data_IF_312768519785
#
_entry.id   IF_312768519785
#
_cell.length_a   1.000
_cell.length_b   1.000
_cell.length_c   1.000
_cell.angle_alpha   90.00
_cell.angle_beta   90.00
_cell.angle_gamma   90.00
#
_symmetry.space_group_name_H-M   'P 1'
#
loop_
_entity.id
_entity.type
_entity.pdbx_description
1 polymer ?
#
# COMPACT_ATOMS: atom_id res chain seq x y z
N UNK A 1 -16.31 25.59 -32.63
CA UNK A 1 -16.22 24.05 -32.67
C UNK A 1 -15.42 23.56 -31.99
N UNK A 2 -16.07 22.86 -30.80
CA UNK A 2 -15.18 22.19 -29.41
C UNK A 2 -15.08 20.47 -30.03
N UNK A 3 -14.01 19.91 -30.69
CA UNK A 3 -13.61 18.51 -31.16
C UNK A 3 -14.10 17.69 -30.16
N UNK A 4 -15.14 17.65 -29.47
CA UNK A 4 -15.26 16.36 -28.77
C UNK A 4 -16.51 16.13 -28.14
N UNK A 5 -17.52 15.61 -28.57
CA UNK A 5 -18.80 14.71 -27.94
C UNK A 5 -18.79 14.87 -26.78
N UNK A 6 -20.20 14.62 -25.51
CA UNK A 6 -19.66 14.16 -24.20
C UNK A 6 -19.38 13.02 -23.81
N UNK A 7 -19.03 12.06 -24.91
CA UNK A 7 -18.23 10.81 -24.69
C UNK A 7 -16.78 11.16 -24.59
N UNK A 8 -16.37 11.50 -25.16
CA UNK A 8 -15.08 12.12 -25.55
C UNK A 8 -14.17 12.71 -24.05
N UNK A 9 -15.25 13.41 -24.18
CA UNK A 9 -14.73 14.58 -22.24
C UNK A 9 -14.94 13.62 -21.66
N UNK A 10 -16.18 12.64 -21.35
CA UNK A 10 -16.12 11.15 -20.26
C UNK A 10 -14.44 10.46 -20.12
N UNK A 11 -14.05 10.12 -21.71
CA UNK A 11 -13.07 9.71 -22.00
C UNK A 11 -11.96 10.36 -20.97
N UNK A 12 -11.47 11.45 -21.35
CA UNK A 12 -10.57 12.30 -21.20
C UNK A 12 -10.71 12.24 -19.38
N UNK A 13 -11.77 12.39 -18.96
CA UNK A 13 -11.57 12.60 -17.41
C UNK A 13 -11.44 11.18 -17.04
N UNK A 14 -12.00 10.03 -17.31
CA UNK A 14 -11.63 9.11 -17.39
C UNK A 14 -10.08 8.39 -16.84
N UNK A 15 -9.80 8.80 -18.15
CA UNK A 15 -8.12 8.77 -18.09
C UNK A 15 -7.47 9.43 -17.08
N UNK A 16 -7.91 10.64 -17.20
CA UNK A 16 -7.12 11.63 -15.91
C UNK A 16 -6.76 10.74 -14.54
N UNK A 17 -8.53 11.03 -14.34
CA UNK A 17 -8.80 10.00 -13.07
C UNK A 17 -7.88 8.82 -12.41
N UNK A 18 -7.83 7.65 -13.30
CA UNK A 18 -6.83 6.58 -14.05
C UNK A 18 -5.51 6.85 -13.68
N UNK A 19 -5.05 7.60 -13.81
CA UNK A 19 -3.67 8.14 -14.63
C UNK A 19 -3.31 9.03 -12.50
N UNK A 20 -4.56 9.53 -12.25
CA UNK A 20 -3.69 10.22 -10.93
C UNK A 20 -3.73 9.14 -10.07
N UNK A 21 -4.84 7.89 -9.81
CA UNK A 21 -4.96 7.16 -8.42
C UNK A 21 -3.28 6.37 -9.12
N UNK A 22 -3.01 6.07 -9.98
CA UNK A 22 -1.97 5.37 -10.49
C UNK A 22 -0.37 5.64 -9.96
N UNK A 23 -0.83 7.07 -9.93
CA UNK A 23 0.28 8.19 -9.12
C UNK A 23 0.69 8.01 -8.11
N UNK A 24 -0.81 8.21 -7.56
CA UNK A 24 -0.87 8.28 -5.90
C UNK A 24 -0.31 6.69 -5.40
N UNK A 25 -0.71 5.08 -6.06
CA UNK A 25 -0.35 4.37 -5.86
C UNK A 25 1.25 4.26 -5.79
N UNK A 26 1.69 5.04 -6.54
CA UNK A 26 3.20 5.04 -6.64
C UNK A 26 3.70 5.16 -5.73
N UNK A 27 3.41 6.72 -5.38
CA UNK A 27 3.85 7.60 -4.19
C UNK A 27 3.15 7.22 -2.92
N UNK A 28 2.22 6.10 -2.77
CA UNK A 28 2.24 5.40 -1.41
C UNK A 28 2.94 4.50 -1.48
N UNK A 29 3.48 3.31 -2.49
CA UNK A 29 4.62 2.72 -2.38
C UNK A 29 6.16 2.85 -1.52
N UNK A 30 6.14 4.66 -2.55
CA UNK A 30 7.61 5.14 -2.31
C UNK A 30 7.68 5.50 -0.71
N UNK A 31 6.32 6.04 -0.35
CA UNK A 31 6.46 6.40 1.27
C UNK A 31 6.43 4.88 1.80
N UNK A 32 5.69 3.92 2.09
CA UNK A 32 6.10 2.83 2.64
C UNK A 32 7.93 2.13 2.75
N UNK A 33 8.17 2.57 1.42
CA UNK A 33 9.74 2.04 1.47
C UNK A 33 10.46 3.18 2.04
N UNK A 34 10.67 3.93 2.19
CA UNK A 34 11.16 5.07 3.24
C UNK A 34 10.94 4.64 4.65
N UNK A 35 9.79 4.55 4.81
CA UNK A 35 9.23 4.19 6.28
C UNK A 35 10.05 2.94 6.76
N UNK A 36 9.89 1.94 5.52
CA UNK A 36 10.60 0.67 6.23
C UNK A 36 11.88 0.87 6.18
N UNK A 37 12.99 1.60 5.52
CA UNK A 37 14.60 2.18 5.40
C UNK A 37 14.40 2.38 7.18
N UNK A 38 13.81 3.48 7.21
CA UNK A 38 13.47 3.67 8.70
C UNK A 38 13.17 2.75 10.01
N UNK A 39 12.55 2.05 9.61
CA UNK A 39 12.11 1.28 10.56
C UNK A 39 12.93 0.10 10.62
N UNK A 40 13.72 -0.21 9.58
CA UNK A 40 14.87 -1.39 9.79
C UNK A 40 16.00 -0.85 10.74
N UNK A 41 16.45 0.77 10.18
CA UNK A 41 17.77 1.68 10.67
C UNK A 41 17.43 1.77 12.17
N UNK A 42 16.47 2.34 12.65
CA UNK A 42 16.22 2.49 13.80
C UNK A 42 16.73 1.42 14.93
N UNK A 43 16.88 0.20 15.01
CA UNK A 43 16.83 -1.05 16.06
C UNK A 43 18.15 -1.35 15.65
N UNK A 44 18.68 -1.05 14.82
CA UNK A 44 20.22 -1.55 14.18
C UNK A 44 21.00 -0.43 14.83
N UNK A 45 20.50 0.70 14.78
CA UNK A 45 21.39 2.03 15.21
C UNK A 45 21.70 1.93 16.86
N UNK A 46 20.19 1.76 17.62
CA UNK A 46 19.76 1.15 19.18
C UNK A 46 20.56 0.07 19.21
N UNK A 47 20.91 -1.23 18.93
CA UNK A 47 21.55 -2.30 19.45
C UNK A 47 23.27 -2.19 18.69
N UNK A 48 23.78 -1.32 17.93
CA UNK A 48 24.89 -0.76 17.71
C UNK A 48 25.50 -0.01 18.96
N UNK A 49 24.45 0.90 19.77
CA UNK A 49 24.71 1.14 21.24
C UNK A 49 25.04 0.68 22.34
N UNK A 50 24.83 -0.90 21.77
CA UNK A 50 24.53 -1.19 22.93
C UNK A 50 23.46 -1.07 24.03
N UNK A 51 23.50 -3.18 25.02
CA UNK A 51 22.15 -2.96 25.39
C UNK A 51 22.38 -2.64 27.15
N UNK A 52 21.35 -1.12 27.87
CA UNK A 52 21.77 -0.89 28.85
C UNK A 52 21.88 -2.07 30.19
N UNK A 53 23.08 -1.72 30.69
CA UNK A 53 23.26 -2.60 31.60
C UNK A 53 22.21 -2.03 32.70
N UNK A 54 21.87 -3.22 33.46
CA UNK A 54 21.55 -2.97 34.95
C UNK A 54 20.00 -2.37 34.69
N UNK A 55 19.39 -2.44 33.35
CA UNK A 55 17.68 -2.39 33.37
C UNK A 55 17.16 -2.91 34.22
N UNK A 56 16.12 -2.24 35.08
CA UNK A 56 15.10 -2.64 36.05
C UNK A 56 13.89 -4.04 35.13
N UNK A 57 13.67 -4.83 35.77
CA UNK A 57 12.41 -6.36 34.90
C UNK A 57 11.33 -5.40 34.38
N UNK A 58 11.11 -4.09 35.00
CA UNK A 58 10.01 -3.04 34.07
C UNK A 58 10.70 -2.16 33.29
N UNK A 59 11.82 -1.46 33.16
CA UNK A 59 12.47 -1.47 32.06
C UNK A 59 12.58 -2.43 30.69
N UNK A 60 12.63 -3.51 31.13
CA UNK A 60 12.67 -4.66 30.08
C UNK A 60 11.40 -4.89 29.56
N UNK A 61 10.62 -4.73 30.22
CA UNK A 61 9.26 -5.35 29.69
C UNK A 61 8.57 -4.20 29.00
N UNK A 62 8.72 -2.88 29.10
CA UNK A 62 8.80 -1.92 28.12
C UNK A 62 9.05 -1.43 27.14
N UNK A 63 10.43 -2.72 26.76
CA UNK A 63 11.22 -2.62 26.00
C UNK A 63 11.38 -3.27 24.99
N UNK A 64 10.55 -4.72 25.63
CA UNK A 64 9.63 -5.72 24.78
C UNK A 64 8.97 -5.72 24.07
N UNK A 65 7.72 -4.65 25.22
CA UNK A 65 6.45 -4.04 24.58
C UNK A 65 6.60 -3.35 23.05
N UNK A 66 7.46 -2.59 23.31
CA UNK A 66 7.57 -1.70 22.49
C UNK A 66 8.61 -2.25 20.90
N UNK A 67 9.30 -3.14 21.56
CA UNK A 67 10.23 -3.77 20.49
C UNK A 67 8.91 -4.94 19.60
N UNK A 68 7.95 -5.34 20.21
CA UNK A 68 7.07 -6.37 19.64
C UNK A 68 5.79 -5.46 18.73
N UNK A 69 5.53 -4.32 19.25
CA UNK A 69 5.15 -3.11 18.40
C UNK A 69 5.51 -2.66 17.45
N UNK A 70 7.02 -2.58 17.36
CA UNK A 70 7.90 -1.86 16.63
C UNK A 70 8.13 -3.41 15.08
N UNK A 71 8.10 -4.56 15.95
CA UNK A 71 8.05 -5.16 14.59
C UNK A 71 7.09 -6.01 14.02
N UNK A 72 5.40 -5.61 14.68
CA UNK A 72 4.67 -5.65 14.18
C UNK A 72 4.00 -4.35 12.80
N UNK A 73 4.21 -3.52 13.17
CA UNK A 73 4.31 -1.99 12.45
C UNK A 73 5.33 -2.43 11.59
N UNK A 74 6.59 -2.43 11.32
CA UNK A 74 7.07 -3.49 10.66
C UNK A 74 6.69 -4.17 9.32
N UNK A 75 6.31 -5.32 10.11
CA UNK A 75 5.56 -6.15 9.34
C UNK A 75 5.10 -5.64 8.85
N UNK A 76 3.74 -4.98 9.14
CA UNK A 76 3.01 -3.98 8.14
C UNK A 76 3.43 -3.25 7.23
N UNK A 77 4.16 -2.19 6.88
CA UNK A 77 4.61 -1.97 5.93
C UNK A 77 5.15 -2.83 5.20
N UNK A 78 6.05 -3.92 5.43
CA UNK A 78 6.00 -4.90 4.25
C UNK A 78 5.02 -5.39 3.40
N UNK A 79 3.83 -5.34 4.12
CA UNK A 79 2.27 -5.67 3.77
C UNK A 79 2.00 -5.06 2.98
N UNK A 80 2.48 -3.74 2.97
CA UNK A 80 2.21 -2.71 1.86
C UNK A 80 2.57 -2.74 0.73
N UNK A 81 4.37 -3.10 0.82
CA UNK A 81 4.75 -3.59 -0.19
C UNK A 81 4.81 -4.90 -1.32
N UNK A 82 4.48 -5.80 -0.33
CA UNK A 82 4.37 -7.03 -1.28
C UNK A 82 3.07 -7.32 -2.52
N UNK A 83 3.56 -7.34 -3.82
CA UNK A 83 2.72 -7.21 -4.64
C UNK A 83 1.24 -8.33 -4.07
N UNK A 84 -0.12 -7.45 -4.29
CA UNK A 84 -1.21 -7.99 -3.90
C UNK A 84 -1.61 -8.60 -5.28
N UNK A 85 -1.31 -10.11 -5.37
CA UNK A 85 -1.55 -10.19 -6.87
C UNK A 85 -2.87 -11.07 -6.80
N UNK A 86 -3.46 -11.39 -6.04
CA UNK A 86 -4.98 -11.20 -5.41
C UNK A 86 -5.41 -10.18 -5.90
N UNK A 87 -5.89 -9.62 -7.09
CA UNK A 87 -6.92 -8.90 -7.35
C UNK A 87 -8.10 -9.27 -6.71
N UNK A 88 -8.58 -8.58 -5.15
CA UNK A 88 -10.16 -8.62 -5.26
C UNK A 88 -10.54 -8.17 -5.83
N UNK A 89 -11.83 -9.13 -6.95
CA UNK A 89 -12.67 -8.05 -7.49
C UNK A 89 -13.71 -7.77 -6.85
N UNK A 90 -13.67 -6.26 -7.13
CA UNK A 90 -14.99 -5.53 -6.57
C UNK A 90 -16.35 -5.23 -7.74
N UNK A 91 -15.90 -5.87 -9.09
CA UNK A 91 -16.91 -5.21 -10.10
C UNK A 91 -16.48 -6.63 -11.26
N UNK A 92 -17.69 -6.93 -11.50
CA UNK A 92 -17.94 -7.57 -13.05
C UNK A 92 -16.60 -6.91 -14.28
N UNK A 93 -15.80 -7.53 -14.64
CA UNK A 93 -15.18 -6.27 -15.66
C UNK A 93 -14.11 -7.29 -15.98
N UNK A 94 -13.40 -6.92 -17.25
CA UNK A 94 -11.82 -7.42 -17.88
C UNK A 94 -10.70 -6.87 -17.63
N UNK A 95 -10.45 -6.87 -16.32
CA UNK A 95 -9.43 -6.56 -16.08
C UNK A 95 -7.90 -7.14 -16.67
N UNK A 96 -7.07 -6.48 -17.48
CA UNK A 96 -6.44 -6.86 -18.56
C UNK A 96 -5.48 -7.59 -17.88
N UNK A 97 -4.62 -7.18 -16.70
CA UNK A 97 -3.68 -7.49 -15.36
C UNK A 97 -3.52 -8.87 -15.06
N UNK A 98 -4.88 -8.92 -14.12
CA UNK A 98 -5.31 -10.07 -13.38
C UNK A 98 -5.50 -11.84 -14.70
N UNK A 99 -6.01 -10.97 -15.80
CA UNK A 99 -6.21 -12.23 -16.62
C UNK A 99 -4.99 -12.63 -17.62
N UNK A 100 -4.21 -11.80 -17.65
CA UNK A 100 -3.03 -12.00 -18.27
C UNK A 100 -1.80 -13.01 -17.63
N UNK A 101 -2.13 -12.68 -16.02
CA UNK A 101 -1.65 -13.49 -14.90
C UNK A 101 -1.84 -15.05 -14.90
N UNK A 102 -3.66 -15.14 -14.86
CA UNK A 102 -4.36 -16.88 -14.91
C UNK A 102 -4.52 -17.61 -16.19
N UNK A 103 -3.56 -16.83 -17.15
CA UNK A 103 -3.37 -18.08 -18.41
C UNK A 103 -4.87 -18.35 -19.42
N UNK A 104 -5.55 -16.80 -19.38
CA UNK A 104 -6.46 -16.68 -20.09
C UNK A 104 -6.00 -17.21 -21.90
N UNK A 105 -6.86 -18.09 -22.44
CA UNK A 105 -6.94 -18.07 -23.82
C UNK A 105 -6.89 -16.76 -24.43
N UNK A 106 -6.11 -16.16 -25.42
CA UNK A 106 -5.18 -15.56 -26.16
C UNK A 106 -6.53 -15.18 -26.90
N UNK A 107 -7.93 -15.75 -27.49
CA UNK A 107 -8.75 -15.30 -28.07
C UNK A 107 -10.34 -14.78 -27.01
N UNK A 108 -10.05 -15.24 -25.71
CA UNK A 108 -10.79 -14.58 -24.67
C UNK A 108 -9.96 -12.94 -23.97
N UNK A 109 -8.65 -12.85 -24.27
CA UNK A 109 -8.16 -11.66 -24.20
C UNK A 109 -8.35 -10.37 -25.37
N UNK A 110 -8.64 -11.13 -26.59
CA UNK A 110 -9.31 -10.09 -27.78
C UNK A 110 -10.26 -10.40 -27.98
N UNK A 111 -11.08 -11.20 -27.68
CA UNK A 111 -12.89 -10.09 -26.76
C UNK A 111 -13.47 -9.50 -26.42
N UNK A 112 -12.35 -9.97 -24.72
CA UNK A 112 -12.22 -8.59 -23.78
C UNK A 112 -11.78 -7.11 -24.06
N UNK A 113 -10.48 -7.30 -25.22
CA UNK A 113 -10.19 -6.31 -25.57
C UNK A 113 -11.02 -5.45 -26.38
N UNK A 114 -11.93 -6.02 -27.35
CA UNK A 114 -12.79 -5.63 -28.20
C UNK A 114 -14.04 -4.78 -27.50
N UNK A 115 -14.78 -5.89 -26.51
CA UNK A 115 -15.74 -5.33 -25.76
C UNK A 115 -15.16 -3.64 -24.96
N UNK A 116 -13.75 -4.00 -24.04
CA UNK A 116 -13.40 -2.96 -23.42
C UNK A 116 -13.43 -1.54 -24.89
N UNK A 117 -13.30 -1.89 -25.93
CA UNK A 117 -12.95 -0.98 -27.40
C UNK A 117 -14.56 -0.46 -27.45
N UNK A 118 -15.33 -1.12 -27.03
CA UNK A 118 -16.95 -0.57 -27.40
C UNK A 118 -17.42 0.01 -26.07
N UNK A 119 -16.95 0.01 -25.04
CA UNK A 119 -17.24 0.86 -23.70
C UNK A 119 -15.84 1.32 -22.94
N UNK A 120 -15.66 2.17 -23.83
CA UNK A 120 -14.08 2.48 -23.41
C UNK A 120 -14.38 3.19 -21.56
N UNK A 121 -15.15 4.43 -21.41
CA UNK A 121 -15.41 4.86 -20.34
C UNK A 121 -15.65 3.85 -19.02
N UNK A 122 -16.84 3.02 -19.39
CA UNK A 122 -16.88 1.95 -18.61
C UNK A 122 -15.70 0.99 -17.84
N UNK A 123 -14.67 0.56 -18.72
CA UNK A 123 -13.65 0.25 -18.95
C UNK A 123 -12.65 0.54 -18.14
N UNK A 124 -12.70 2.23 -18.25
CA UNK A 124 -11.39 3.34 -17.02
C UNK A 124 -12.56 3.55 -16.12
N UNK A 125 -13.25 3.72 -16.00
CA UNK A 125 -14.13 3.35 -14.41
C UNK A 125 -13.78 2.21 -13.54
N UNK A 126 -13.80 1.10 -14.42
CA UNK A 126 -13.92 -0.34 -13.63
C UNK A 126 -12.00 -0.51 -12.86
N UNK A 127 -11.38 -0.54 -13.83
CA UNK A 127 -10.07 0.15 -13.70
C UNK A 127 -9.64 1.30 -12.89
N UNK A 128 -10.53 2.24 -12.62
CA UNK A 128 -10.19 3.35 -11.44
C UNK A 128 -10.82 2.61 -10.05
N UNK A 129 -12.19 2.31 -10.09
CA UNK A 129 -12.50 1.63 -9.03
C UNK A 129 -11.44 0.53 -7.96
N UNK A 130 -11.22 -0.68 -9.09
CA UNK A 130 -10.38 -1.73 -8.72
C UNK A 130 -9.00 -0.65 -8.10
N UNK A 131 -8.29 0.12 -8.84
CA UNK A 131 -7.06 0.67 -8.33
C UNK A 131 -7.29 1.54 -6.80
N UNK A 132 -8.59 1.77 -6.92
CA UNK A 132 -9.13 2.75 -5.67
C UNK A 132 -9.22 2.12 -4.16
N UNK A 133 -9.44 0.72 -4.65
CA UNK A 133 -9.91 -0.08 -3.55
C UNK A 133 -8.60 -0.86 -2.70
N UNK A 134 -7.38 -1.23 -3.89
CA UNK A 134 -6.50 -1.38 -3.37
C UNK A 134 -5.81 -0.14 -2.67
N UNK A 135 -5.25 1.10 -3.33
CA UNK A 135 -4.94 2.20 -2.87
C UNK A 135 -5.51 2.97 -1.41
N UNK A 136 -6.99 2.41 -1.24
CA UNK A 136 -7.67 2.44 -0.02
C UNK A 136 -6.95 1.97 1.48
N UNK A 137 -6.79 0.46 0.81
CA UNK A 137 -6.44 -0.52 1.61
C UNK A 137 -5.03 -0.19 1.55
N UNK A 138 -4.17 0.07 1.34
CA UNK A 138 -2.71 0.40 1.04
C UNK A 138 -2.60 1.36 2.23
N UNK A 139 -3.27 2.42 2.30
CA UNK A 139 -3.39 3.48 3.10
C UNK A 139 -3.62 3.36 4.75
N UNK A 140 -4.74 2.21 4.81
CA UNK A 140 -4.64 1.63 5.99
C UNK A 140 -3.93 0.93 6.31
N UNK A 141 -3.32 0.34 5.84
CA UNK A 141 -2.06 -0.70 6.78
C UNK A 141 -1.24 0.32 6.86
N UNK A 142 -0.73 1.60 6.11
CA UNK A 142 0.09 2.48 6.67
C UNK A 142 -0.18 3.03 7.62
N UNK A 143 -1.11 3.49 7.80
CA UNK A 143 -1.91 4.11 9.00
C UNK A 143 -1.53 3.35 10.29
N UNK A 144 -2.22 1.80 10.35
CA UNK A 144 -1.74 1.28 11.16
C UNK A 144 -0.31 0.82 11.58
N UNK A 145 0.63 0.78 10.54
CA UNK A 145 1.85 0.65 10.91
C UNK A 145 2.51 1.91 11.56
N UNK A 146 2.34 3.13 11.05
CA UNK A 146 2.50 4.13 12.12
C UNK A 146 2.25 4.03 13.24
N UNK A 147 0.57 4.39 13.66
CA UNK A 147 0.34 4.15 14.63
C UNK A 147 0.77 3.28 15.53
N UNK A 148 1.62 1.77 15.44
CA UNK A 148 2.48 1.16 15.97
C UNK A 148 3.83 1.24 15.96
N UNK A 149 4.82 1.93 15.26
CA UNK A 149 5.92 2.11 15.20
C UNK A 149 6.12 3.30 16.02
N UNK A 150 5.27 4.37 16.40
CA UNK A 150 5.01 5.58 17.22
C UNK A 150 4.65 4.90 18.25
N UNK A 151 3.72 3.67 18.78
CA UNK A 151 3.24 3.43 20.58
C UNK A 151 4.48 2.70 20.66
N UNK A 152 5.60 1.86 19.86
CA UNK A 152 7.15 0.94 19.93
C UNK A 152 7.43 2.16 20.72
N UNK A 153 8.00 3.12 19.67
CA UNK A 153 9.05 4.05 19.91
C UNK A 153 8.43 5.05 21.05
N UNK A 154 7.28 5.15 21.40
CA UNK A 154 6.72 5.60 22.79
C UNK A 154 7.55 4.98 23.86
N UNK A 155 6.79 3.48 24.16
CA UNK A 155 6.92 2.44 24.95
C UNK A 155 8.83 2.36 25.42
N UNK A 156 9.40 2.29 23.97
CA UNK A 156 10.70 2.26 24.02
C UNK A 156 11.50 3.24 24.56
N UNK A 157 10.91 4.41 24.59
CA UNK A 157 11.42 5.51 25.49
C UNK A 157 11.12 5.47 27.13
N UNK A 158 9.93 5.23 27.34
CA UNK A 158 9.47 5.28 28.62
C UNK A 158 11.06 5.15 29.57
N UNK A 159 11.64 3.38 29.26
CA UNK A 159 12.98 3.11 30.42
C UNK A 159 14.31 4.62 30.36
N UNK A 160 14.48 4.87 29.16
CA UNK A 160 15.06 5.75 28.54
C UNK A 160 15.15 6.96 29.42
N UNK A 161 13.62 7.52 29.96
CA UNK A 161 13.37 8.84 30.25
C UNK A 161 13.35 8.73 32.07
N UNK A 162 12.99 7.83 32.41
CA UNK A 162 12.63 7.28 33.79
C UNK A 162 14.25 6.70 34.21
N UNK A 163 15.21 6.34 33.63
CA UNK A 163 16.04 5.77 33.91
C UNK A 163 17.51 6.71 34.44
#
# INVERSE_FOLDING_TARGET
>A
MTPGGPEATAHYVAERLLLTVREDLGRADVKASVLLSGAVAVPALVLGRGAPAGASGVALAFLAAGGALWTAGTLLLLAVIVPRTRTVRSAPGPTFYADALHGIDPEALRRAAADAGADQVGWLLTQLQDVSVILSAKYRWLRRSMALLGAGLLLAAVPLAVG
#
